data_IF_790061995142
#
_entry.id   IF_790061995142
#
_cell.length_a   1.000
_cell.length_b   1.000
_cell.length_c   1.000
_cell.angle_alpha   90.00
_cell.angle_beta   90.00
_cell.angle_gamma   90.00
#
_symmetry.space_group_name_H-M   'P 1'
#
loop_
_entity.id
_entity.type
_entity.pdbx_description
1 polymer ?
#
# COMPACT_ATOMS: atom_id res chain seq x y z
N UNK A 1 17.89 -13.55 22.02
CA UNK A 1 19.06 -11.95 22.41
C UNK A 1 18.11 -10.93 22.32
N UNK A 2 17.96 -11.02 20.52
CA UNK A 2 17.95 -9.05 20.34
C UNK A 2 16.60 -8.67 20.39
N UNK A 3 15.60 -9.87 20.34
CA UNK A 3 14.20 -9.50 21.09
C UNK A 3 14.01 -8.90 22.34
N UNK A 4 15.31 -9.12 23.15
CA UNK A 4 14.88 -8.32 24.47
C UNK A 4 15.59 -6.91 24.72
N UNK A 5 15.78 -6.32 23.60
CA UNK A 5 16.13 -5.00 23.29
C UNK A 5 15.55 -4.19 22.52
N UNK A 6 14.28 -4.83 21.34
CA UNK A 6 13.66 -4.07 20.81
C UNK A 6 12.04 -3.71 21.14
N UNK A 7 11.56 -2.55 20.83
CA UNK A 7 10.06 -2.32 21.48
C UNK A 7 9.21 -3.29 21.28
N UNK A 8 8.20 -3.11 21.89
CA UNK A 8 7.30 -4.40 21.78
C UNK A 8 6.84 -4.59 20.35
N UNK A 9 7.03 -3.67 19.45
CA UNK A 9 6.18 -3.53 18.57
C UNK A 9 7.26 -3.99 17.03
N UNK A 10 8.54 -4.68 17.38
CA UNK A 10 9.55 -5.09 16.33
C UNK A 10 9.84 -6.40 17.11
N UNK A 11 10.26 -7.64 16.37
CA UNK A 11 10.57 -8.83 16.65
C UNK A 11 11.06 -9.52 15.96
N UNK A 12 12.01 -10.03 15.82
CA UNK A 12 12.88 -10.80 14.90
C UNK A 12 12.36 -12.16 15.10
N UNK A 13 11.78 -12.83 14.01
CA UNK A 13 11.01 -14.47 13.94
C UNK A 13 12.33 -15.14 13.67
N UNK A 14 13.42 -14.93 12.59
CA UNK A 14 14.19 -16.05 12.42
C UNK A 14 15.51 -15.16 11.89
N UNK A 15 16.71 -15.91 12.00
CA UNK A 15 17.97 -15.10 11.20
C UNK A 15 18.56 -16.75 10.48
N UNK A 16 19.41 -16.24 9.44
CA UNK A 16 20.35 -16.93 8.69
C UNK A 16 21.34 -16.34 8.29
N UNK A 17 22.41 -16.90 8.13
CA UNK A 17 23.83 -16.60 7.89
C UNK A 17 23.55 -15.89 6.28
N UNK A 18 24.13 -15.16 6.01
CA UNK A 18 24.22 -14.57 4.50
C UNK A 18 24.99 -15.51 3.52
N UNK A 19 24.71 -16.18 2.61
CA UNK A 19 24.74 -17.19 1.33
C UNK A 19 26.36 -16.61 1.24
N UNK A 20 26.29 -15.52 0.75
CA UNK A 20 27.65 -14.97 0.48
C UNK A 20 28.10 -13.68 0.85
N UNK A 21 29.46 -12.94 0.69
CA UNK A 21 29.43 -11.16 1.22
C UNK A 21 28.92 -10.29 0.55
N UNK A 22 28.55 -11.10 -0.82
CA UNK A 22 28.40 -9.95 -1.62
C UNK A 22 26.25 -9.90 -1.72
N UNK A 23 26.35 -11.51 -0.95
CA UNK A 23 24.36 -11.09 -0.52
C UNK A 23 23.96 -10.11 -0.41
N UNK A 24 22.77 -9.19 -0.73
CA UNK A 24 22.05 -8.51 -0.96
C UNK A 24 20.60 -8.12 -0.40
N UNK A 25 19.83 -8.04 0.68
CA UNK A 25 18.54 -8.41 1.11
C UNK A 25 17.49 -7.78 -0.08
N UNK A 26 18.30 -6.62 0.00
CA UNK A 26 17.60 -5.74 -1.08
C UNK A 26 17.43 -6.33 -2.65
N UNK A 27 18.96 -6.44 -3.16
CA UNK A 27 18.64 -6.64 -4.62
C UNK A 27 18.47 -8.31 -4.83
N UNK A 28 18.74 -9.02 -3.84
CA UNK A 28 18.32 -10.69 -3.86
C UNK A 28 17.25 -10.69 -3.47
N UNK A 29 16.24 -10.15 -3.23
CA UNK A 29 14.87 -10.62 -2.82
C UNK A 29 14.16 -10.44 -4.46
N UNK A 30 13.72 -11.43 -4.84
CA UNK A 30 12.94 -12.07 -5.97
C UNK A 30 11.63 -11.45 -6.14
N UNK A 31 11.02 -11.28 -4.64
CA UNK A 31 9.36 -11.20 -5.18
C UNK A 31 9.20 -10.57 -3.49
N UNK A 32 8.38 -9.95 -3.74
CA UNK A 32 7.87 -9.14 -2.48
C UNK A 32 5.95 -9.22 -2.48
N UNK A 33 5.13 -9.38 -1.49
CA UNK A 33 3.95 -9.83 -1.40
C UNK A 33 3.13 -8.65 -0.36
N UNK A 34 2.59 -7.87 -0.45
CA UNK A 34 1.42 -6.73 0.05
C UNK A 34 0.26 -7.56 0.15
N UNK A 35 -0.11 -7.28 1.42
CA UNK A 35 -1.67 -7.38 2.07
C UNK A 35 -2.10 -5.98 2.51
N UNK A 36 -3.31 -5.69 2.08
CA UNK A 36 -3.70 -4.36 2.40
C UNK A 36 -5.41 -4.71 3.20
N UNK A 37 -5.46 -4.46 4.51
CA UNK A 37 -6.91 -4.96 4.70
C UNK A 37 -7.89 -4.11 5.26
N UNK A 38 -9.20 -4.39 5.23
CA UNK A 38 -10.02 -3.46 5.03
C UNK A 38 -11.66 -4.34 5.40
N UNK A 39 -12.64 -3.57 6.29
CA UNK A 39 -13.76 -4.11 6.34
C UNK A 39 -14.45 -4.00 5.24
N UNK A 40 -15.34 -5.05 4.28
CA UNK A 40 -15.98 -4.78 3.33
C UNK A 40 -16.81 -3.39 2.86
N UNK A 41 -17.65 -2.77 3.99
CA UNK A 41 -18.35 -1.99 3.90
C UNK A 41 -19.60 -1.99 2.69
N UNK A 42 -19.36 -0.94 1.72
CA UNK A 42 -20.71 -1.30 0.55
C UNK A 42 -19.74 -1.68 -0.51
N UNK A 43 -18.64 -1.88 -0.31
CA UNK A 43 -17.14 -1.85 -1.66
C UNK A 43 -18.05 -3.54 -2.23
N UNK A 44 -18.11 -3.19 -3.57
CA UNK A 44 -18.06 -4.68 -4.69
C UNK A 44 -16.82 -5.46 -4.95
N UNK A 45 -16.96 -6.20 -3.88
CA UNK A 45 -15.33 -7.11 -4.11
C UNK A 45 -15.69 -7.88 -6.09
N UNK A 46 -16.20 -8.28 -6.23
CA UNK A 46 -16.20 -8.59 -7.81
C UNK A 46 -15.65 -7.54 -8.68
N UNK A 47 -16.51 -5.90 -9.08
CA UNK A 47 -15.24 -5.36 -9.49
C UNK A 47 -14.11 -4.92 -9.24
N UNK A 48 -14.35 -4.55 -7.90
CA UNK A 48 -12.64 -4.23 -7.54
C UNK A 48 -12.14 -5.78 -7.67
N UNK A 49 -12.02 -6.85 -7.84
CA UNK A 49 -10.93 -8.29 -8.22
C UNK A 49 -11.48 -8.00 -9.79
N UNK A 50 -12.22 -7.48 -10.73
CA UNK A 50 -12.08 -7.71 -11.73
C UNK A 50 -11.21 -6.44 -12.40
N UNK A 51 -11.36 -5.34 -11.49
CA UNK A 51 -10.32 -4.38 -11.72
C UNK A 51 -8.88 -4.92 -10.96
N UNK A 52 -8.57 -5.61 -10.26
CA UNK A 52 -7.37 -5.68 -9.65
C UNK A 52 -6.56 -6.74 -11.01
N UNK A 53 -7.47 -7.38 -11.56
CA UNK A 53 -6.50 -8.45 -12.67
C UNK A 53 -6.33 -7.68 -13.53
N UNK A 54 -6.61 -6.33 -14.18
CA UNK A 54 -6.05 -5.57 -14.74
C UNK A 54 -4.71 -5.15 -14.61
N UNK A 55 -4.28 -5.17 -13.35
CA UNK A 55 -3.04 -4.67 -12.90
C UNK A 55 -1.70 -5.85 -13.58
N UNK A 56 -1.94 -6.73 -13.43
CA UNK A 56 -1.19 -8.16 -13.77
C UNK A 56 -0.76 -8.08 -15.12
N UNK A 57 0.90 -8.08 -14.72
CA UNK A 57 2.04 -8.15 -15.97
C UNK A 57 2.96 -7.11 -15.99
N UNK A 58 3.35 -6.46 -17.03
CA UNK A 58 4.48 -5.56 -16.73
C UNK A 58 3.70 -4.33 -17.86
N UNK A 59 3.57 -3.37 -17.10
CA UNK A 59 2.88 -2.13 -17.04
C UNK A 59 4.00 -0.75 -16.52
N UNK A 60 3.82 0.50 -17.29
CA UNK A 60 3.88 1.91 -16.30
C UNK A 60 3.02 2.20 -15.57
N UNK A 61 3.32 2.02 -14.06
CA UNK A 61 2.44 2.64 -12.75
C UNK A 61 2.75 3.80 -12.59
N UNK A 62 3.03 5.13 -13.03
CA UNK A 62 3.53 6.07 -13.20
C UNK A 62 2.59 6.94 -12.06
N UNK A 63 1.25 6.66 -12.90
CA UNK A 63 -0.22 7.22 -12.55
C UNK A 63 -0.20 6.66 -11.00
N UNK A 64 -0.29 5.38 -10.84
CA UNK A 64 0.14 4.96 -9.78
C UNK A 64 0.69 4.71 -8.52
N UNK A 65 1.56 5.87 -8.48
CA UNK A 65 2.98 6.06 -7.63
C UNK A 65 2.83 7.60 -7.17
N UNK A 66 3.86 7.75 -6.38
CA UNK A 66 4.34 9.18 -6.01
C UNK A 66 5.32 9.46 -6.85
N UNK A 67 5.53 10.20 -8.02
CA UNK A 67 6.94 10.42 -8.73
C UNK A 67 7.73 11.08 -7.96
N UNK A 68 9.37 10.21 -7.90
CA UNK A 68 10.36 10.39 -6.73
C UNK A 68 11.18 10.45 -8.32
N UNK A 69 10.99 11.74 -8.83
CA UNK A 69 12.12 12.04 -9.59
C UNK A 69 13.47 12.68 -8.99
N UNK A 70 13.14 13.33 -7.80
CA UNK A 70 14.48 13.75 -6.72
C UNK A 70 15.38 12.84 -6.31
N UNK A 71 14.75 11.54 -6.59
CA UNK A 71 15.55 10.70 -5.78
C UNK A 71 16.17 9.78 -7.23
N UNK A 72 16.19 10.15 -8.35
CA UNK A 72 16.68 9.72 -9.73
C UNK A 72 15.49 8.67 -10.13
N UNK A 73 14.37 8.39 -9.95
CA UNK A 73 13.19 7.60 -9.89
C UNK A 73 12.37 7.90 -11.43
N UNK A 74 12.97 7.39 -12.77
CA UNK A 74 13.01 8.12 -14.16
C UNK A 74 12.30 6.91 -14.92
N UNK A 75 11.75 5.21 -14.15
CA UNK A 75 11.53 4.44 -14.96
C UNK A 75 10.19 3.68 -14.08
N UNK A 76 9.34 3.98 -14.13
CA UNK A 76 8.19 3.60 -13.78
C UNK A 76 7.68 2.14 -14.61
N UNK A 77 7.72 1.11 -15.23
CA UNK A 77 7.89 0.20 -15.00
C UNK A 77 8.04 -0.67 -14.52
N UNK A 78 7.03 -1.34 -13.94
CA UNK A 78 6.79 -2.49 -12.97
C UNK A 78 6.02 -4.20 -13.01
N UNK A 79 6.56 -4.69 -12.66
CA UNK A 79 5.83 -6.28 -12.96
C UNK A 79 4.96 -6.09 -11.65
N UNK A 80 3.74 -6.11 -12.34
CA UNK A 80 2.89 -7.72 -10.88
C UNK A 80 2.48 -8.83 -11.14
N UNK A 81 3.01 -10.02 -10.18
CA UNK A 81 2.31 -11.40 -10.76
C UNK A 81 1.20 -11.68 -9.97
N UNK A 82 0.73 -11.54 -8.98
CA UNK A 82 -0.17 -11.06 -8.60
C UNK A 82 -1.04 -10.42 -8.36
N UNK A 83 -2.61 -9.94 -8.59
CA UNK A 83 -3.24 -9.14 -7.83
C UNK A 83 -4.58 -9.80 -7.28
N UNK A 84 -4.96 -9.67 -6.16
CA UNK A 84 -6.74 -10.15 -5.63
C UNK A 84 -6.84 -9.61 -4.45
N UNK A 85 -8.25 -9.87 -4.55
CA UNK A 85 -9.40 -9.08 -3.60
C UNK A 85 -9.89 -10.47 -2.88
N UNK A 86 -9.64 -10.70 -2.09
CA UNK A 86 -10.94 -11.55 -1.10
C UNK A 86 -11.36 -11.18 0.39
N UNK A 87 -12.28 -12.34 1.06
CA UNK A 87 -12.71 -11.94 1.88
C UNK A 87 -11.85 -13.20 3.00
N UNK A 88 -11.73 -12.73 4.06
CA UNK A 88 -10.72 -13.46 5.21
C UNK A 88 -11.27 -14.17 6.06
N UNK A 89 -12.34 -13.80 6.52
CA UNK A 89 -13.37 -14.32 7.29
C UNK A 89 -14.90 -14.41 6.86
N UNK A 90 -15.26 -15.13 6.77
CA UNK A 90 -17.21 -15.23 6.67
C UNK A 90 -17.56 -15.49 7.97
N UNK A 91 -18.35 -14.95 8.58
CA UNK A 91 -18.71 -15.79 10.14
C UNK A 91 -19.92 -15.88 9.35
N UNK A 92 -20.91 -15.96 7.92
CA UNK A 92 -21.74 -16.66 7.63
C UNK A 92 -21.85 -16.77 6.22
N UNK A 93 -20.98 -17.59 5.70
CA UNK A 93 -20.71 -18.22 4.39
C UNK A 93 -22.18 -17.41 3.73
N UNK A 94 -23.13 -17.75 4.01
CA UNK A 94 -24.49 -17.55 3.19
C UNK A 94 -24.77 -16.22 3.50
N UNK A 95 -24.31 -14.82 4.11
CA UNK A 95 -24.76 -13.72 4.08
C UNK A 95 -23.74 -13.01 4.20
N UNK A 96 -23.20 -12.58 3.57
CA UNK A 96 -22.35 -11.08 3.41
C UNK A 96 -22.90 -9.47 4.30
N UNK A 97 -21.64 -9.67 5.02
CA UNK A 97 -21.78 -8.63 6.15
C UNK A 97 -21.10 -7.43 5.83
N UNK A 98 -21.41 -6.06 5.91
CA UNK A 98 -20.54 -4.90 5.58
C UNK A 98 -19.27 -4.84 6.73
N UNK A 99 -19.57 -5.70 7.80
CA UNK A 99 -17.66 -5.57 8.88
C UNK A 99 -16.99 -7.05 8.54
N UNK A 100 -17.37 -7.79 7.30
CA UNK A 100 -16.12 -8.49 7.02
C UNK A 100 -15.58 -8.42 6.28
N UNK A 101 -14.28 -9.03 7.06
CA UNK A 101 -12.93 -8.39 6.76
C UNK A 101 -11.98 -9.27 5.56
N UNK A 102 -11.70 -7.97 4.53
CA UNK A 102 -11.43 -8.58 3.30
C UNK A 102 -9.65 -7.99 2.80
N UNK A 103 -9.17 -8.25 2.13
CA UNK A 103 -8.14 -7.82 1.58
C UNK A 103 -7.77 -7.85 0.58
N UNK A 104 -6.95 -6.88 -0.21
CA UNK A 104 -6.11 -6.85 -1.03
C UNK A 104 -4.76 -7.30 -1.39
N UNK A 105 -4.21 -8.68 -1.63
CA UNK A 105 -2.76 -9.45 -2.08
C UNK A 105 -2.50 -8.81 -3.53
N UNK A 106 -1.27 -7.99 -3.20
CA UNK A 106 -0.48 -7.88 -5.15
C UNK A 106 0.77 -8.17 -4.37
N UNK A 107 1.24 -8.38 -5.24
CA UNK A 107 2.90 -9.26 -5.60
C UNK A 107 3.27 -9.06 -6.47
N UNK A 108 4.85 -8.61 -6.69
CA UNK A 108 5.35 -8.10 -8.11
C UNK A 108 6.95 -8.42 -7.12
N UNK A 109 8.08 -7.73 -8.38
CA UNK A 109 9.36 -8.04 -8.15
C UNK A 109 10.18 -6.74 -6.85
N UNK A 110 9.26 -5.44 -7.51
CA UNK A 110 9.65 -3.92 -6.92
C UNK A 110 8.23 -3.57 -6.77
N UNK A 111 8.32 -2.68 -5.88
CA UNK A 111 6.82 -1.42 -5.88
C UNK A 111 7.80 0.00 -6.24
N UNK A 112 6.73 0.86 -6.81
CA UNK A 112 7.16 2.43 -6.79
C UNK A 112 6.76 3.40 -5.43
N UNK A 113 7.57 4.03 -5.34
CA UNK A 113 6.84 4.73 -3.81
C UNK A 113 5.33 5.05 -4.07
N UNK A 114 4.48 4.58 -2.81
CA UNK A 114 2.81 4.91 -2.83
C UNK A 114 2.56 3.50 -3.28
N UNK A 115 3.45 3.12 -4.23
CA UNK A 115 2.39 2.00 -5.57
C UNK A 115 1.17 1.90 -4.73
N UNK A 116 1.11 0.81 -3.63
CA UNK A 116 0.05 -0.08 -3.13
C UNK A 116 -1.26 0.54 -2.67
N UNK A 117 -0.54 1.98 -1.87
CA UNK A 117 -1.64 2.77 -1.63
C UNK A 117 -2.43 3.53 -3.00
N UNK A 118 -1.50 3.99 -3.64
CA UNK A 118 -2.52 4.44 -5.20
C UNK A 118 -3.67 3.55 -5.45
N UNK A 119 -2.77 2.44 -6.16
CA UNK A 119 -3.71 1.10 -6.55
C UNK A 119 -5.01 1.09 -5.17
N UNK A 120 -4.94 0.62 -4.42
CA UNK A 120 -6.09 0.94 -3.56
C UNK A 120 -6.90 1.77 -3.31
N UNK A 121 -6.71 3.15 -3.11
CA UNK A 121 -7.51 4.00 -3.76
C UNK A 121 -8.09 3.93 -4.60
N UNK A 122 -7.63 3.68 -5.87
CA UNK A 122 -8.90 3.35 -7.54
C UNK A 122 -9.46 1.91 -7.02
N UNK A 123 -8.98 1.27 -6.43
CA UNK A 123 -10.03 -0.14 -6.33
C UNK A 123 -11.06 0.10 -5.53
N UNK A 124 -10.72 1.18 -4.34
CA UNK A 124 -11.84 1.55 -3.28
C UNK A 124 -13.40 2.38 -4.33
N UNK A 125 -12.37 3.15 -5.02
CA UNK A 125 -13.68 3.83 -6.21
C UNK A 125 -13.79 3.25 -7.08
N UNK A 126 -13.72 1.70 -7.39
CA UNK A 126 -13.95 0.91 -8.40
C UNK A 126 -15.04 0.31 -7.66
N UNK A 127 -14.72 0.00 -6.56
CA UNK A 127 -15.85 -1.02 -5.35
C UNK A 127 -16.87 -0.01 -4.55
N UNK A 128 -16.49 0.77 -4.72
CA UNK A 128 -18.02 1.75 -4.57
C UNK A 128 -18.89 2.43 -5.65
N UNK A 129 -18.45 1.66 -7.12
CA UNK A 129 -19.48 1.76 -8.09
C UNK A 129 -19.13 3.06 -8.98
N UNK A 130 -18.04 4.49 -8.34
CA UNK A 130 -18.04 5.21 -8.97
C UNK A 130 -17.04 5.52 -10.32
N UNK A 131 -16.24 4.29 -10.30
CA UNK A 131 -15.80 4.14 -11.35
C UNK A 131 -15.53 2.50 -11.94
N UNK A 132 -15.37 2.06 -13.21
CA UNK A 132 -15.58 1.34 -13.83
C UNK A 132 -14.28 0.60 -14.01
N UNK A 133 -14.18 -0.92 -13.99
CA UNK A 133 -13.07 -1.53 -14.11
C UNK A 133 -11.71 -1.43 -14.80
N UNK A 134 -12.11 -0.51 -16.10
CA UNK A 134 -11.42 -0.13 -16.35
C UNK A 134 -10.47 0.75 -16.74
N UNK A 135 -11.08 1.95 -15.89
CA UNK A 135 -10.07 3.00 -14.90
C UNK A 135 -8.69 2.61 -15.14
N UNK A 136 -8.72 1.01 -14.23
CA UNK A 136 -7.16 0.59 -14.33
C UNK A 136 -6.63 0.83 -15.53
N UNK A 137 -6.83 -0.04 -17.04
CA UNK A 137 -5.96 0.41 -18.09
C UNK A 137 -5.63 1.87 -18.12
N UNK A 138 -6.95 2.19 -18.34
CA UNK A 138 -6.62 3.90 -18.78
C UNK A 138 -5.47 4.72 -17.73
N UNK A 139 -5.59 4.56 -16.74
CA UNK A 139 -4.72 5.21 -15.49
C UNK A 139 -3.09 4.37 -16.29
N UNK A 140 -2.90 3.04 -16.25
CA UNK A 140 -1.75 2.50 -16.61
C UNK A 140 -1.42 2.91 -18.34
N UNK A 141 -1.88 3.33 -19.21
CA UNK A 141 -1.59 4.29 -20.31
C UNK A 141 -0.62 5.65 -19.74
N UNK A 142 0.67 5.55 -20.22
CA UNK A 142 1.57 6.59 -19.77
C UNK A 142 0.94 8.12 -20.80
N UNK A 143 0.62 8.12 -21.61
CA UNK A 143 -0.13 9.12 -22.43
C UNK A 143 -0.83 10.18 -21.34
N UNK A 144 -2.07 9.39 -20.43
CA UNK A 144 -2.96 9.91 -19.76
C UNK A 144 -2.13 10.28 -18.81
N UNK A 145 -1.94 11.74 -18.25
CA UNK A 145 -1.51 12.76 -17.02
C UNK A 145 -3.03 11.38 -15.63
N UNK A 146 -1.51 11.65 -14.86
CA UNK A 146 -2.17 11.20 -13.94
C UNK A 146 -3.07 12.13 -13.14
N UNK A 147 -4.29 11.73 -12.64
CA UNK A 147 -5.24 12.98 -12.14
C UNK A 147 -5.20 12.57 -9.85
N UNK A 148 -5.59 13.78 -10.04
CA UNK A 148 -5.82 13.71 -8.90
C UNK A 148 -6.55 12.78 -7.82
N UNK A 149 -5.80 12.04 -7.10
CA UNK A 149 -7.17 11.41 -6.05
C UNK A 149 -6.02 11.05 -4.57
N UNK A 150 -7.03 10.51 -3.33
CA UNK A 150 -6.29 10.50 -2.21
C UNK A 150 -5.87 9.34 -2.47
N UNK A 151 -4.59 9.43 -1.78
CA UNK A 151 -4.16 7.97 -0.69
C UNK A 151 -4.86 6.96 -0.09
N UNK A 152 -5.05 5.71 -0.03
CA UNK A 152 -5.47 4.69 0.82
C UNK A 152 -4.56 5.33 1.77
N UNK A 153 -4.98 5.10 3.30
CA UNK A 153 -4.63 5.01 4.80
C UNK A 153 -3.44 3.89 4.92
N UNK A 154 -1.97 4.03 5.37
CA UNK A 154 -1.31 3.34 5.34
C UNK A 154 -1.35 2.23 6.85
N UNK A 155 -1.87 2.51 7.72
CA UNK A 155 -2.33 2.13 8.88
C UNK A 155 -2.29 0.24 8.59
N UNK A 156 -3.29 -0.56 7.39
CA UNK A 156 -3.81 -1.69 7.17
C UNK A 156 -2.63 -2.22 6.18
N UNK A 157 -1.80 -1.59 5.39
CA UNK A 157 -0.42 -1.86 4.72
C UNK A 157 0.19 -2.37 5.23
N UNK A 158 0.32 -4.24 4.94
CA UNK A 158 1.72 -4.59 5.36
C UNK A 158 2.24 -5.64 4.01
N UNK A 159 3.94 -5.16 4.51
CA UNK A 159 4.90 -5.97 3.64
C UNK A 159 4.72 -7.58 4.35
N UNK A 160 3.97 -8.42 3.97
CA UNK A 160 3.64 -9.51 4.39
C UNK A 160 4.79 -11.19 4.58
N UNK A 161 5.72 -10.38 2.37
CA UNK A 161 6.26 -11.51 2.19
C UNK A 161 7.36 -11.17 1.60
N UNK A 162 8.60 -11.63 1.66
CA UNK A 162 9.33 -11.48 0.81
C UNK A 162 10.13 -12.97 0.35
N UNK A 163 10.28 -13.01 -0.58
CA UNK A 163 11.38 -14.52 -1.11
C UNK A 163 12.72 -14.07 -1.54
N UNK A 164 13.28 -14.73 -1.88
CA UNK A 164 14.46 -15.33 -2.20
C UNK A 164 14.95 -16.23 -2.71
N UNK A 165 15.62 -16.73 -3.62
CA UNK A 165 16.44 -17.87 -4.00
C UNK A 165 16.69 -18.48 -2.96
N UNK A 166 16.43 -19.84 -3.24
CA UNK A 166 16.65 -20.98 -2.14
C UNK A 166 18.02 -21.26 -1.40
N UNK A 167 19.03 -20.01 -1.21
CA UNK A 167 19.77 -19.89 -0.75
C UNK A 167 19.76 -19.48 1.02
N UNK A 168 18.69 -19.33 1.03
CA UNK A 168 18.77 -18.78 2.85
C UNK A 168 17.92 -20.08 3.35
N UNK A 169 18.92 -20.62 5.22
CA UNK A 169 18.69 -21.44 5.62
C UNK A 169 18.40 -20.84 6.92
N UNK A 170 17.14 -20.54 7.40
CA UNK A 170 16.41 -19.86 7.95
C UNK A 170 16.59 -20.59 9.44
N UNK A 171 17.36 -19.98 10.63
CA UNK A 171 16.86 -20.96 11.85
C UNK A 171 15.85 -20.13 12.77
N UNK A 172 15.42 -20.75 13.30
CA UNK A 172 14.31 -20.30 14.25
C UNK A 172 14.52 -20.88 15.51
N UNK A 173 14.40 -20.30 16.42
CA UNK A 173 14.47 -20.17 17.87
C UNK A 173 13.00 -20.51 18.85
N UNK A 174 13.17 -22.11 19.46
CA UNK A 174 11.26 -22.26 19.82
C UNK A 174 11.03 -21.47 20.51
N UNK A 175 11.82 -20.83 21.58
CA UNK A 175 11.47 -20.43 23.07
C UNK A 175 11.30 -18.74 22.45
N UNK A 176 11.76 -18.27 22.09
CA UNK A 176 11.71 -16.54 21.44
C UNK A 176 10.68 -16.71 20.74
N UNK A 177 9.91 -17.47 19.64
CA UNK A 177 8.89 -17.97 19.05
C UNK A 177 7.71 -17.64 19.89
N UNK A 178 7.58 -18.54 20.54
CA UNK A 178 7.01 -18.85 21.51
C UNK A 178 6.54 -17.68 22.87
N UNK A 179 7.88 -16.80 22.37
CA UNK A 179 7.17 -15.28 23.49
C UNK A 179 6.65 -14.61 22.70
N UNK A 180 6.96 -14.56 21.42
CA UNK A 180 6.46 -14.01 20.36
C UNK A 180 5.06 -13.83 20.38
N UNK A 181 4.86 -15.30 19.88
CA UNK A 181 3.85 -15.99 19.94
C UNK A 181 2.27 -15.25 21.22
N UNK A 182 2.97 -15.56 22.27
CA UNK A 182 2.18 -14.95 23.84
C UNK A 182 1.89 -13.56 23.33
N UNK A 183 2.96 -12.97 23.09
CA UNK A 183 2.71 -11.36 22.92
C UNK A 183 1.82 -10.95 21.51
N UNK A 184 1.78 -11.92 20.23
CA UNK A 184 1.29 -11.48 19.72
C UNK A 184 -0.52 -11.77 20.01
N UNK A 185 -1.03 -12.65 21.12
CA UNK A 185 -1.89 -13.38 21.54
C UNK A 185 -2.75 -12.34 22.18
N UNK A 186 -1.60 -11.76 23.42
CA UNK A 186 -1.95 -10.81 24.17
C UNK A 186 -2.65 -9.39 23.64
N UNK A 187 -1.85 -9.16 22.18
CA UNK A 187 -2.23 -7.62 21.67
C UNK A 187 -3.70 -7.74 21.11
N UNK A 188 -3.79 -9.47 20.25
CA UNK A 188 -5.02 -9.48 19.49
C UNK A 188 -6.14 -9.53 20.95
N UNK A 189 -5.80 -10.65 21.37
CA UNK A 189 -7.09 -10.35 22.71
C UNK A 189 -7.63 -8.97 22.72
N UNK A 190 -7.04 -8.13 23.31
CA UNK A 190 -7.26 -6.92 23.98
C UNK A 190 -8.09 -6.21 22.72
N UNK A 191 -7.62 -6.52 21.26
CA UNK A 191 -7.89 -5.98 19.97
C UNK A 191 -9.25 -6.56 19.97
N UNK A 192 -9.55 -7.87 19.75
CA UNK A 192 -10.62 -8.84 19.47
C UNK A 192 -11.64 -8.31 20.79
N UNK A 193 -11.30 -8.10 21.84
CA UNK A 193 -12.43 -8.23 22.58
C UNK A 193 -12.72 -6.65 22.80
N UNK A 194 -12.33 -5.60 22.14
CA UNK A 194 -12.52 -4.24 22.06
C UNK A 194 -13.38 -4.44 20.78
N UNK A 195 -13.57 -4.89 19.68
CA UNK A 195 -14.13 -5.33 18.27
C UNK A 195 -15.28 -5.51 18.45
N UNK A 196 -15.54 -6.73 19.62
CA UNK A 196 -16.45 -7.73 20.10
C UNK A 196 -17.43 -6.40 20.77
N UNK A 197 -16.86 -5.74 22.12
CA UNK A 197 -17.77 -5.40 22.77
C UNK A 197 -18.73 -3.96 21.49
N UNK A 198 -17.66 -3.36 20.91
CA UNK A 198 -18.51 -2.55 20.07
C UNK A 198 -19.31 -2.98 18.86
N UNK A 199 -18.88 -4.02 18.55
CA UNK A 199 -19.72 -5.11 17.34
C UNK A 199 -21.03 -5.08 18.26
N UNK A 200 -21.30 -5.58 19.80
CA UNK A 200 -22.29 -5.51 20.55
C UNK A 200 -23.20 -4.55 20.63
N UNK A 201 -22.43 -3.42 20.77
CA UNK A 201 -22.82 -1.99 20.84
C UNK A 201 -23.60 -1.78 19.56
N UNK A 202 -23.24 -1.86 18.26
CA UNK A 202 -23.64 -1.71 17.12
C UNK A 202 -24.88 -2.64 16.85
N UNK A 203 -24.91 -3.68 16.89
CA UNK A 203 -25.92 -4.31 16.93
C UNK A 203 -27.23 -4.14 17.89
N UNK A 204 -26.99 -3.24 18.82
CA UNK A 204 -28.31 -2.99 19.87
C UNK A 204 -28.46 -1.43 18.86
N UNK A 205 -27.78 -0.44 18.39
CA UNK A 205 -28.01 0.50 17.91
C UNK A 205 -28.74 0.82 16.35
N UNK A 206 -28.17 -0.15 15.50
CA UNK A 206 -28.35 -0.11 13.95
C UNK A 206 -29.91 -0.10 13.58
N UNK A 207 -30.48 -1.50 14.38
CA UNK A 207 -31.91 -1.61 14.19
C UNK A 207 -32.38 -0.15 14.45
N UNK A 208 -32.28 0.44 15.22
CA UNK A 208 -33.18 1.38 15.77
C UNK A 208 -33.31 2.88 14.94
N UNK A 209 -32.38 2.52 13.96
CA UNK A 209 -32.34 3.30 12.65
C UNK A 209 -33.07 3.53 11.87
N UNK A 210 -33.89 3.97 10.86
CA UNK A 210 -34.96 4.06 10.07
C UNK A 210 -33.99 3.68 8.60
N UNK A 211 -32.81 3.68 8.61
CA UNK A 211 -31.64 3.79 7.30
C UNK A 211 -30.59 3.37 7.78
N UNK A 212 -29.94 2.38 7.20
CA UNK A 212 -28.59 1.65 6.95
C UNK A 212 -27.81 2.88 7.04
N UNK A 213 -26.55 2.47 8.21
CA UNK A 213 -25.69 3.44 7.89
C UNK A 213 -24.49 2.53 7.31
N UNK A 214 -23.50 3.06 6.50
CA UNK A 214 -22.35 2.24 5.64
C UNK A 214 -21.54 2.89 5.53
N UNK A 215 -20.84 3.43 6.82
CA UNK A 215 -19.37 4.09 6.94
C UNK A 215 -18.35 3.03 7.16
N UNK A 216 -18.21 1.75 7.27
CA UNK A 216 -17.02 1.01 8.03
C UNK A 216 -15.81 1.25 6.92
N UNK A 217 -15.75 1.45 5.58
CA UNK A 217 -14.52 1.95 4.86
C UNK A 217 -14.18 3.36 4.66
N UNK A 218 -14.86 4.65 5.42
CA UNK A 218 -15.28 5.58 4.92
C UNK A 218 -13.25 5.95 6.04
N UNK A 219 -12.93 5.74 6.76
CA UNK A 219 -11.48 6.24 7.37
C UNK A 219 -9.89 5.21 6.65
N UNK A 220 -11.05 4.53 5.33
CA UNK A 220 -9.51 3.68 4.49
C UNK A 220 -8.63 5.10 3.38
N UNK A 221 -9.66 6.40 3.28
CA UNK A 221 -8.66 7.13 2.63
C UNK A 221 -8.53 8.06 3.21
N UNK A 222 -7.06 8.96 2.72
CA UNK A 222 -6.77 10.47 3.48
C UNK A 222 -7.90 11.41 2.72
N UNK A 223 -7.86 12.02 3.63
CA UNK A 223 -8.48 13.32 3.00
C UNK A 223 -10.11 13.75 3.00
N UNK A 224 -10.54 14.74 2.82
CA UNK A 224 -12.12 15.01 2.40
C UNK A 224 -13.04 14.35 1.56
N UNK A 225 -13.61 13.61 1.68
CA UNK A 225 -14.88 13.00 0.47
C UNK A 225 -15.33 14.36 -0.16
N UNK A 226 -15.28 14.69 -1.41
CA UNK A 226 -16.44 15.82 -1.53
C UNK A 226 -17.54 15.28 -1.84
N UNK A 227 -18.64 15.84 -1.62
CA UNK A 227 -19.89 16.07 -1.75
C UNK A 227 -20.41 15.52 -3.20
N UNK A 228 -20.10 15.62 -4.35
CA UNK A 228 -20.16 15.11 -5.50
C UNK A 228 -18.76 14.14 -6.16
N UNK A 229 -19.01 13.35 -6.47
CA UNK A 229 -18.27 12.31 -7.32
C UNK A 229 -17.55 13.40 -8.30
N UNK A 230 -16.52 13.40 -8.41
CA UNK A 230 -15.79 13.52 -9.70
C UNK A 230 -14.87 12.51 -10.58
N UNK A 231 -15.08 12.16 -11.69
CA UNK A 231 -14.71 10.60 -12.29
C UNK A 231 -13.41 11.56 -12.91
N UNK A 232 -12.27 10.25 -12.28
CA UNK A 232 -11.10 10.49 -12.26
C UNK A 232 -10.47 11.58 -13.29
N UNK A 233 -11.33 10.49 -14.46
CA UNK A 233 -10.27 11.02 -15.63
C UNK A 233 -10.93 12.95 -16.30
N UNK A 234 -11.55 13.18 -15.45
CA UNK A 234 -12.31 14.75 -15.37
C UNK A 234 -11.73 15.68 -14.51
N UNK A 235 -10.99 14.95 -13.67
CA UNK A 235 -9.76 15.73 -12.55
C UNK A 235 -8.91 16.56 -13.04
N UNK A 236 -8.34 17.55 -11.98
CA UNK A 236 -7.10 18.14 -12.07
C UNK A 236 -6.18 17.18 -11.79
N UNK A 237 -4.97 17.50 -13.35
CA UNK A 237 -4.20 16.71 -13.20
C UNK A 237 -2.83 16.91 -12.75
N UNK A 238 -1.47 15.62 -12.18
CA UNK A 238 -0.58 16.13 -11.99
C UNK A 238 0.23 17.06 -12.97
N UNK A 239 1.22 17.67 -12.86
CA UNK A 239 2.83 17.41 -13.74
C UNK A 239 2.84 16.21 -14.44
N UNK A 240 3.36 16.64 -15.64
CA UNK A 240 3.97 15.63 -16.36
C UNK A 240 5.60 15.22 -15.72
N UNK A 241 5.42 14.03 -16.32
CA UNK A 241 6.85 13.10 -15.81
C UNK A 241 7.85 14.08 -16.16
N UNK A 242 7.81 14.55 -17.43
CA UNK A 242 8.72 15.40 -18.37
C UNK A 242 8.55 16.88 -17.81
N UNK A 243 7.95 17.47 -17.21
CA UNK A 243 8.33 18.56 -16.32
C UNK A 243 8.69 18.77 -15.26
N UNK A 244 8.90 17.74 -14.30
CA UNK A 244 9.00 17.13 -13.16
C UNK A 244 10.74 17.11 -13.20
N UNK A 245 11.19 16.11 -13.88
CA UNK A 245 12.18 15.88 -14.55
C UNK A 245 12.92 17.43 -14.89
N UNK A 246 12.66 18.09 -16.01
CA UNK A 246 13.30 19.19 -16.49
C UNK A 246 13.34 20.41 -15.10
N UNK A 247 12.37 20.41 -14.42
CA UNK A 247 12.23 21.10 -12.43
C UNK A 247 13.13 20.82 -11.97
N UNK A 248 13.70 19.35 -11.66
CA UNK A 248 14.53 18.76 -10.66
C UNK A 248 16.16 19.43 -11.13
N UNK A 249 16.26 18.80 -12.85
CA UNK A 249 17.15 19.23 -13.32
C UNK A 249 17.72 20.86 -13.29
N UNK A 250 17.14 21.49 -13.63
CA UNK A 250 17.25 23.15 -13.80
C UNK A 250 17.52 23.56 -11.61
N UNK A 251 16.96 22.85 -10.94
CA UNK A 251 17.29 22.96 -9.45
C UNK A 251 18.33 22.39 -8.73
N UNK A 252 19.11 21.53 -9.25
CA UNK A 252 20.39 20.92 -9.72
C UNK A 252 21.39 21.70 -10.46
N UNK A 253 20.88 22.27 -11.07
CA UNK A 253 21.86 23.60 -12.30
C UNK A 253 22.02 24.81 -11.46
N UNK A 254 20.59 25.37 -10.58
CA UNK A 254 21.34 25.85 -9.71
C UNK A 254 21.51 25.89 -8.25
N UNK A 255 21.84 24.96 -7.80
CA UNK A 255 22.73 24.72 -6.52
C UNK A 255 24.17 24.25 -6.96
N UNK A 256 24.03 23.88 -8.39
CA UNK A 256 25.68 23.26 -8.67
C UNK A 256 26.16 25.06 -8.60
N UNK A 257 25.56 25.94 -9.12
CA UNK A 257 26.02 27.42 -9.64
C UNK A 257 26.17 28.26 -8.16
N UNK A 258 25.50 28.13 -6.96
CA UNK A 258 24.85 28.49 -5.75
C UNK A 258 26.57 28.00 -5.30
N UNK A 259 26.56 26.65 -4.64
CA UNK A 259 27.71 26.01 -4.35
C UNK A 259 29.19 26.46 -5.10
N UNK A 260 29.54 27.13 -6.62
CA UNK A 260 30.64 27.62 -7.54
C UNK A 260 30.79 29.05 -7.10
N UNK A 261 29.48 30.16 -6.73
CA UNK A 261 29.64 31.40 -6.05
C UNK A 261 29.84 31.07 -5.18
N UNK A 262 29.73 30.34 -4.07
CA UNK A 262 30.40 30.42 -3.06
C UNK A 262 31.55 30.01 -2.51
N UNK A 263 32.14 28.95 -3.38
CA UNK A 263 33.76 28.93 -3.81
C UNK A 263 34.79 29.60 -3.88
N UNK A 264 34.22 30.71 -4.53
CA UNK A 264 34.84 32.01 -5.23
C UNK A 264 35.84 33.46 -4.51
N UNK A 265 35.13 32.95 -2.99
CA UNK A 265 35.39 34.19 -2.33
C UNK A 265 36.79 33.84 -1.25
N UNK A 266 37.51 32.80 -1.07
CA UNK A 266 38.64 32.68 -0.30
C UNK A 266 40.30 32.51 -1.07
N UNK A 267 40.24 34.03 -1.82
CA UNK A 267 41.51 34.64 -1.94
C UNK A 267 41.55 36.29 -1.91
N UNK A 268 42.57 36.66 -1.01
CA UNK A 268 42.87 37.41 -0.26
C UNK A 268 42.99 37.90 1.09
N UNK A 269 44.63 37.47 1.78
CA UNK A 269 45.54 38.03 1.85
C UNK A 269 46.78 37.12 2.25
#
# INVERSE_FOLDING_TARGET
MLNRLLPDEIRVLSWAPAPSPEFSARFDCVRRKYRYFFPRGSLDLGLMGKAAALLVGGHDFRNFCKMDVGNGVVDYKRSIFQASVTVMQQNDPQLESPYDMCEVTIEGKAFLWHQIRCIVSVLFLVGEGKEEPQIVTQLLNPEQPKPQYPLAVDLPLVLFECEYEHLLDWQHEQEELSRVVLKMQATWTANAVKAAMIGKMLANVEPKLEAPVLAQADSLVMGVKPKVYQPLLKRQTCSTLETKIDHYVKRRKLKKNEDNDQSGDVEMK
#
